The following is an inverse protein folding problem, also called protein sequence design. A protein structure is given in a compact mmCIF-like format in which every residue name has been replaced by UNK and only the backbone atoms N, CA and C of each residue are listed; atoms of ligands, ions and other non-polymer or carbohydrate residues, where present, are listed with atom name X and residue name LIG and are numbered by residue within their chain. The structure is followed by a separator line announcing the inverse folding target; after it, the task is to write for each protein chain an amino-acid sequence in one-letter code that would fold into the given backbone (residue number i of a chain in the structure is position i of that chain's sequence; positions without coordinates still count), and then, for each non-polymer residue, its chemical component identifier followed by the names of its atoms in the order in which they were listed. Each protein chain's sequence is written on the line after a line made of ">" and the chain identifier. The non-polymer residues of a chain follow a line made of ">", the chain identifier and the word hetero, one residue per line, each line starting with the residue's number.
data_IF_359776280849
#
_entry.id   IF_359776280849
#
_cell.length_a   1.000
_cell.length_b   1.000
_cell.length_c   1.000
_cell.angle_alpha   90.00
_cell.angle_beta   90.00
_cell.angle_gamma   90.00
#
_symmetry.space_group_name_H-M   'P 1'
#
loop_
_entity.id
_entity.type
_entity.pdbx_description
1 polymer ?
#
# COMPACT_ATOMS: atom_id res chain seq x y z
N UNK A 1 -10.44 10.88 -14.36
CA UNK A 1 -9.33 11.17 -13.79
C UNK A 1 -9.62 9.41 -13.03
N UNK A 2 -8.98 8.22 -13.22
CA UNK A 2 -9.04 7.45 -11.67
C UNK A 2 -9.62 7.90 -10.63
N UNK A 3 -10.54 7.44 -9.77
CA UNK A 3 -10.73 7.94 -8.54
C UNK A 3 -9.28 7.48 -7.76
N UNK A 4 -8.35 7.72 -6.94
CA UNK A 4 -8.23 7.42 -5.67
C UNK A 4 -8.54 7.23 -4.52
N UNK A 5 -8.54 5.85 -4.30
CA UNK A 5 -8.70 4.93 -3.16
C UNK A 5 -7.72 5.54 -2.23
N UNK A 6 -7.92 6.03 -0.85
CA UNK A 6 -7.17 5.73 0.54
C UNK A 6 -7.75 4.46 0.81
N UNK A 7 -6.81 3.80 1.37
CA UNK A 7 -6.79 2.64 2.06
C UNK A 7 -5.62 2.33 3.12
N UNK A 8 -6.71 2.28 4.56
CA UNK A 8 -5.04 2.52 5.44
C UNK A 8 -5.36 1.08 6.07
N UNK A 9 -3.62 0.82 6.28
CA UNK A 9 -3.24 -0.52 6.58
C UNK A 9 -2.80 -0.13 8.29
N UNK A 10 -3.66 -0.72 9.22
CA UNK A 10 -3.21 -0.33 10.63
C UNK A 10 -2.88 -2.18 11.32
N UNK A 11 -2.08 -2.26 12.23
CA UNK A 11 -1.88 -3.40 13.37
C UNK A 11 -1.19 -4.49 12.26
N UNK A 12 -0.74 -4.19 11.58
CA UNK A 12 0.37 -5.15 11.18
C UNK A 12 1.82 -4.44 10.81
N UNK A 13 2.50 -5.22 11.23
CA UNK A 13 4.42 -4.78 10.20
C UNK A 13 4.47 -4.96 8.45
N UNK A 14 4.23 -3.21 8.25
CA UNK A 14 4.31 -2.95 6.82
C UNK A 14 5.94 -2.89 6.55
N UNK A 15 6.79 -3.81 5.61
CA UNK A 15 8.08 -3.43 5.11
C UNK A 15 8.06 -2.50 4.45
N UNK A 16 8.74 -1.47 4.70
CA UNK A 16 8.43 -0.49 3.36
C UNK A 16 9.02 -0.52 2.07
N UNK A 17 10.21 -1.87 2.22
CA UNK A 17 10.60 -1.54 0.69
C UNK A 17 10.11 -2.75 -0.02
N UNK A 18 9.44 -3.47 0.62
CA UNK A 18 8.50 -4.98 0.05
C UNK A 18 7.00 -4.26 -0.53
N UNK A 19 6.12 -3.35 0.37
CA UNK A 19 5.33 -2.45 -0.20
C UNK A 19 6.02 -1.49 -1.43
N UNK A 20 7.07 -0.71 -0.85
CA UNK A 20 7.19 0.07 -2.73
C UNK A 20 7.93 -1.06 -3.41
N UNK A 21 8.25 -2.05 -3.83
CA UNK A 21 8.20 -2.99 -5.03
C UNK A 21 7.06 -3.62 -5.54
N UNK A 22 5.86 -3.63 -4.61
CA UNK A 22 4.70 -4.21 -4.89
C UNK A 22 3.74 -3.13 -5.33
N UNK A 23 3.91 -2.18 -5.19
CA UNK A 23 3.00 -0.77 -5.45
C UNK A 23 4.02 -0.52 -6.76
N UNK A 24 5.09 -0.57 -7.24
CA UNK A 24 5.53 -0.47 -8.14
C UNK A 24 5.47 -1.49 -9.29
N UNK A 25 5.20 -2.46 -8.46
CA UNK A 25 5.21 -3.68 -9.95
C UNK A 25 3.44 -3.65 -10.11
N UNK A 26 2.45 -3.59 -9.56
CA UNK A 26 1.02 -3.26 -9.28
C UNK A 26 0.71 -1.70 -10.36
N UNK A 27 1.68 -0.71 -9.96
CA UNK A 27 1.00 0.40 -9.94
C UNK A 27 2.33 1.36 -10.80
N UNK A 28 2.79 0.58 -12.32
CA UNK A 28 3.87 0.97 -12.81
C UNK A 28 4.09 2.37 -13.20
N UNK A 29 2.66 3.12 -13.25
CA UNK A 29 2.53 4.79 -13.50
C UNK A 29 2.67 5.53 -12.62
N UNK A 30 3.04 5.13 -11.67
CA UNK A 30 3.51 6.19 -9.71
C UNK A 30 2.26 7.10 -9.48
N UNK A 31 1.53 5.97 -9.49
CA UNK A 31 -0.38 6.80 -9.28
C UNK A 31 -0.38 6.51 -8.13
N UNK A 32 0.40 6.05 -6.94
CA UNK A 32 0.29 5.90 -5.30
C UNK A 32 0.99 6.86 -4.77
N UNK A 33 0.02 7.05 -3.42
CA UNK A 33 1.14 7.86 -2.71
C UNK A 33 1.22 6.70 -1.03
N UNK A 34 2.34 6.64 -0.37
CA UNK A 34 1.88 6.38 0.58
C UNK A 34 2.81 7.49 2.22
N UNK A 35 1.88 7.05 2.96
CA UNK A 35 2.14 8.58 4.20
C UNK A 35 1.97 6.74 5.63
N UNK A 36 2.78 7.11 6.21
CA UNK A 36 3.10 6.54 7.51
C UNK A 36 2.64 7.75 9.11
N UNK A 37 1.15 7.32 9.40
CA UNK A 37 0.63 8.50 10.26
C UNK A 37 0.23 7.74 11.60
N UNK A 38 0.93 7.63 13.04
CA UNK A 38 0.44 7.08 14.24
C UNK A 38 0.38 5.54 14.07
N UNK A 39 1.66 5.05 13.77
CA UNK A 39 2.00 3.76 13.08
C UNK A 39 0.65 3.02 12.25
N UNK A 40 0.36 3.90 11.80
CA UNK A 40 -0.78 3.00 10.46
C UNK A 40 0.23 4.21 9.08
N UNK A 41 -0.45 2.67 8.22
CA UNK A 41 0.53 2.76 6.78
C UNK A 41 -0.87 3.51 6.16
N UNK A 42 -1.22 4.76 5.61
CA UNK A 42 -2.19 5.23 4.74
C UNK A 42 -1.71 5.13 3.49
N UNK A 43 -2.21 4.66 2.63
CA UNK A 43 -2.17 4.25 1.10
C UNK A 43 -2.95 4.80 0.58
N UNK A 44 -2.90 5.64 -0.76
CA UNK A 44 -3.76 6.12 -1.56
C UNK A 44 -3.32 5.78 -3.26
N UNK A 45 -4.22 4.91 -3.30
CA UNK A 45 -3.74 4.12 -4.95
C UNK A 45 -4.80 4.38 -5.71
N UNK A 46 -5.27 3.77 -7.00
CA UNK A 46 -6.32 3.79 -7.77
C UNK A 46 -6.91 2.58 -8.00
N UNK A 47 -7.07 1.32 -6.90
CA UNK A 47 -7.55 0.27 -6.36
C UNK A 47 -7.33 -0.32 -5.60
N UNK A 48 -7.71 -0.71 -4.34
CA UNK A 48 -7.67 -1.08 -3.05
C UNK A 48 -6.57 -2.36 -3.51
N UNK A 49 -5.50 -2.66 -2.37
CA UNK A 49 -5.17 -3.95 -2.33
C UNK A 49 -5.70 -5.00 -1.53
N UNK A 50 -5.99 -6.40 -2.27
CA UNK A 50 -6.71 -7.35 -1.62
C UNK A 50 -5.28 -8.27 -0.39
N UNK A 51 -6.11 -8.37 0.28
CA UNK A 51 -5.68 -9.25 1.66
C UNK A 51 -4.60 -10.38 1.19
N UNK A 52 -4.20 -10.78 0.20
CA UNK A 52 -3.39 -11.21 -0.86
C UNK A 52 -1.88 -10.56 -1.01
N UNK A 53 -2.51 -9.99 -1.51
CA UNK A 53 -1.43 -8.13 -2.16
C UNK A 53 -0.95 -7.97 -0.63
N UNK A 54 -1.62 -7.46 0.22
CA UNK A 54 -1.33 -7.27 1.84
C UNK A 54 -0.20 -8.06 3.00
N UNK A 55 -0.45 -9.27 2.36
CA UNK A 55 0.42 -10.42 2.78
C UNK A 55 1.76 -10.52 2.28
N UNK A 56 2.01 -9.96 0.76
CA UNK A 56 3.51 -9.93 0.51
C UNK A 56 3.67 -9.45 0.48
N UNK A 57 3.86 -7.82 1.34
CA UNK A 57 4.57 -7.24 1.90
C UNK A 57 4.60 -6.95 3.79
N UNK A 58 3.37 -7.55 4.51
CA UNK A 58 3.75 -7.46 5.83
C UNK A 58 4.36 -8.75 6.05
N UNK A 59 4.62 -8.23 7.20
CA UNK A 59 5.83 -9.27 8.27
C UNK A 59 4.99 -9.67 9.21
N UNK A 60 5.25 -11.42 9.90
CA UNK A 60 4.54 -11.53 11.09
C UNK A 60 5.83 -10.97 12.05
#
# INVERSE_FOLDING_TARGET
>A
MPALTSQTIENRYVDRRKLLRVLEKLFPAKNYAVRLQLNCWILTIPQPLTEDEINLFCTD
#
